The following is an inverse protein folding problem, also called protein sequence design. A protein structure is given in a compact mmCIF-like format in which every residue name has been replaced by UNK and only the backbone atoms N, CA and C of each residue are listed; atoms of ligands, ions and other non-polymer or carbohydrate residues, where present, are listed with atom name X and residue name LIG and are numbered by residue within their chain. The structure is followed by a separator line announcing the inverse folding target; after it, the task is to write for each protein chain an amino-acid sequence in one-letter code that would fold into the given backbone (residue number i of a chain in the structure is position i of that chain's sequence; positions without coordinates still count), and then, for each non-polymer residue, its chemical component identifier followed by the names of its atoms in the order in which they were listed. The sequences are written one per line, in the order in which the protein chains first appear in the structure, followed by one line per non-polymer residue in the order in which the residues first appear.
data_IF_422812362284
#
_entry.id   IF_422812362284
#
_cell.length_a   1.000
_cell.length_b   1.000
_cell.length_c   1.000
_cell.angle_alpha   90.00
_cell.angle_beta   90.00
_cell.angle_gamma   90.00
#
_symmetry.space_group_name_H-M   'P 1'
#
loop_
_entity.id
_entity.type
_entity.pdbx_description
1 polymer ?
#
# COMPACT_ATOMS: atom_id res chain seq x y z
N UNK A 1 8.49 -3.74 4.67
CA UNK A 1 7.61 -2.72 4.80
C UNK A 1 6.83 -2.78 3.50
N UNK A 2 5.65 -2.26 3.96
CA UNK A 2 4.46 -2.10 2.50
C UNK A 2 4.07 -0.81 2.62
N UNK A 3 3.64 -0.33 1.53
CA UNK A 3 3.30 0.98 2.09
C UNK A 3 1.67 0.85 1.03
N UNK A 4 0.68 1.20 1.66
CA UNK A 4 -0.60 0.94 1.28
C UNK A 4 -1.53 2.44 1.49
N UNK A 5 -2.43 2.57 0.77
CA UNK A 5 -3.62 3.47 0.79
C UNK A 5 -4.90 2.21 0.88
N UNK A 6 -5.38 3.11 2.33
CA UNK A 6 -6.40 2.34 2.21
C UNK A 6 -7.96 3.23 1.80
N UNK A 7 -8.33 2.37 0.81
CA UNK A 7 -9.73 2.74 0.33
C UNK A 7 -10.94 2.77 1.86
N UNK A 8 -11.20 3.59 1.41
CA UNK A 8 -12.83 4.06 2.54
C UNK A 8 -13.81 3.14 2.24
N UNK A 9 -14.87 2.14 3.09
CA UNK A 9 -15.70 1.73 3.03
C UNK A 9 -16.54 2.93 3.50
N UNK A 10 -18.11 3.11 3.68
CA UNK A 10 -19.01 4.06 3.63
C UNK A 10 -18.68 4.23 5.45
N UNK A 11 -18.36 5.27 6.35
CA UNK A 11 -18.12 5.59 7.61
C UNK A 11 -17.19 4.90 8.18
N UNK A 12 -16.64 4.11 7.55
CA UNK A 12 -15.10 3.23 8.03
C UNK A 12 -13.61 4.05 8.74
N UNK A 13 -13.00 3.96 9.41
CA UNK A 13 -12.16 4.59 9.65
C UNK A 13 -10.95 4.31 9.24
N UNK A 14 -10.13 5.03 8.50
CA UNK A 14 -8.70 4.90 7.26
C UNK A 14 -8.03 4.13 7.75
N UNK A 15 -7.62 4.11 8.74
CA UNK A 15 -6.50 2.93 9.54
C UNK A 15 -7.11 1.27 9.20
N UNK A 16 -8.33 1.58 10.00
CA UNK A 16 -8.91 -0.16 9.73
C UNK A 16 -9.12 -0.38 8.88
N UNK A 17 -9.52 0.58 7.44
CA UNK A 17 -9.74 0.39 6.17
C UNK A 17 -8.06 -0.11 5.40
N UNK A 18 -6.69 0.38 5.78
CA UNK A 18 -5.74 -0.15 5.13
C UNK A 18 -5.25 -1.50 6.13
N UNK A 19 -5.82 -2.00 7.10
CA UNK A 19 -5.54 -3.23 7.83
C UNK A 19 -6.31 -3.91 6.66
N UNK A 20 -7.36 -3.88 7.26
CA UNK A 20 -8.55 -4.79 6.04
C UNK A 20 -8.06 -5.08 4.54
N UNK A 21 -7.57 -4.09 3.92
CA UNK A 21 -6.78 -4.21 2.69
C UNK A 21 -5.28 -4.83 2.54
N UNK A 22 -4.78 -4.18 3.00
CA UNK A 22 -3.09 -5.33 3.39
C UNK A 22 -3.67 -7.16 3.45
N UNK A 23 -4.66 -7.56 4.37
CA UNK A 23 -4.89 -8.51 4.41
C UNK A 23 -5.90 -9.02 2.72
N UNK A 24 -6.79 -8.21 2.52
CA UNK A 24 -7.47 -8.98 1.30
C UNK A 24 -6.73 -8.70 0.00
N UNK A 25 -5.98 -8.10 0.37
CA UNK A 25 -4.67 -8.02 -1.29
C UNK A 25 -3.69 -8.33 -0.73
N UNK A 26 -3.36 -9.41 0.12
CA UNK A 26 -1.96 -9.37 0.08
C UNK A 26 -1.98 -11.07 1.47
N UNK A 27 -2.84 -11.28 1.29
CA UNK A 27 -3.15 -11.86 2.81
C UNK A 27 -2.02 -11.94 4.07
N UNK A 28 -1.73 -11.05 4.10
CA UNK A 28 -0.66 -10.56 5.31
C UNK A 28 -1.66 -10.60 6.57
N UNK A 29 -1.72 -10.73 7.49
CA UNK A 29 -1.99 -10.34 8.80
C UNK A 29 -1.14 -10.26 10.24
N UNK A 30 -0.33 -10.64 10.02
CA UNK A 30 0.94 -10.19 11.50
C UNK A 30 1.98 -8.98 10.94
N UNK A 31 1.69 -7.83 11.13
CA UNK A 31 2.23 -6.49 10.61
C UNK A 31 1.78 -5.24 11.97
N UNK A 32 2.29 -4.74 12.04
CA UNK A 32 2.64 -2.96 13.10
C UNK A 32 2.84 -1.99 11.91
N UNK A 33 1.12 -1.34 11.59
CA UNK A 33 0.88 -0.28 10.57
C UNK A 33 1.45 0.94 11.28
N UNK A 34 1.91 2.14 10.52
CA UNK A 34 1.87 3.16 10.97
C UNK A 34 1.96 3.96 10.02
N UNK A 35 1.25 5.70 10.33
CA UNK A 35 0.80 6.74 9.66
C UNK A 35 1.77 6.94 9.05
N UNK A 36 2.50 7.50 7.43
CA UNK A 36 3.50 8.10 7.32
C UNK A 36 3.43 9.94 7.43
N UNK A 37 2.09 10.16 7.98
CA UNK A 37 1.75 11.62 7.86
C UNK A 37 2.20 12.19 6.27
N UNK A 38 1.91 11.55 5.26
CA UNK A 38 2.06 11.80 4.03
C UNK A 38 0.56 11.27 3.14
N UNK A 39 -0.13 12.34 2.10
CA UNK A 39 -1.04 11.60 1.44
C UNK A 39 -0.69 11.49 0.04
N UNK A 40 -1.11 10.50 -0.93
CA UNK A 40 -1.54 10.36 -2.14
C UNK A 40 -2.72 11.42 -2.75
N UNK A 41 -2.43 12.41 -3.94
CA UNK A 41 -3.48 12.83 -4.50
C UNK A 41 -3.64 12.85 -5.84
N UNK A 42 -4.65 12.30 -6.41
CA UNK A 42 -4.75 12.32 -7.46
C UNK A 42 -6.28 13.02 -8.33
N UNK A 43 -5.87 13.65 -9.61
CA UNK A 43 -6.85 14.35 -9.80
C UNK A 43 -7.60 12.95 -10.86
N UNK A 44 -8.91 12.92 -10.84
CA UNK A 44 -9.41 12.16 -12.01
C UNK A 44 -10.33 13.00 -12.79
N UNK A 45 -10.19 13.09 -13.92
CA UNK A 45 -10.49 14.02 -14.90
C UNK A 45 -12.41 13.71 -15.42
N UNK A 46 -12.16 12.10 -15.25
CA UNK A 46 -13.34 11.63 -16.02
C UNK A 46 -14.71 11.70 -15.03
N UNK A 47 -14.11 12.05 -13.59
CA UNK A 47 -15.25 12.67 -12.34
C UNK A 47 -14.87 13.65 -11.88
N UNK A 48 -13.85 14.35 -12.55
CA UNK A 48 -13.47 15.78 -12.57
C UNK A 48 -13.53 16.14 -11.07
N UNK A 49 -12.90 14.81 -10.36
CA UNK A 49 -12.69 14.67 -8.34
C UNK A 49 -11.20 15.32 -8.01
N UNK A 50 -11.05 15.25 -7.05
CA UNK A 50 -10.05 14.63 -6.48
C UNK A 50 -9.74 14.08 -5.42
N UNK A 51 -8.87 13.43 -5.43
CA UNK A 51 -9.13 12.08 -4.33
C UNK A 51 -7.83 12.27 -3.42
N UNK A 52 -8.24 12.32 -2.48
CA UNK A 52 -6.80 12.54 -1.52
C UNK A 52 -6.98 11.25 -0.26
N UNK A 53 -5.68 10.32 -0.59
CA UNK A 53 -5.69 9.29 -0.02
C UNK A 53 -4.52 9.24 1.20
N UNK A 54 -4.82 8.64 2.37
CA UNK A 54 -3.77 9.00 3.81
C UNK A 54 -3.05 7.48 2.94
N UNK A 55 -1.66 7.81 3.18
CA UNK A 55 -0.51 6.36 3.36
C UNK A 55 -0.18 5.93 4.45
N UNK A 56 -0.07 4.82 4.88
CA UNK A 56 0.40 4.12 5.65
C UNK A 56 1.66 3.35 5.08
N UNK A 57 2.48 2.75 6.44
CA UNK A 57 3.39 1.92 6.30
C UNK A 57 3.30 1.29 7.39
N UNK A 58 3.45 -0.12 6.80
CA UNK A 58 3.69 -1.95 7.28
C UNK A 58 4.81 -2.16 7.20
N UNK A 59 5.19 -2.33 8.68
CA UNK A 59 6.34 -3.63 9.35
C UNK A 59 5.49 -5.36 9.23
N UNK A 60 6.43 -6.25 8.61
CA UNK A 60 5.73 -7.55 8.54
C UNK A 60 6.62 -8.01 8.90
N UNK A 61 6.08 -9.25 10.03
CA UNK A 61 6.69 -10.36 9.82
C UNK A 61 7.64 -11.09 8.77
N UNK A 62 8.99 -11.83 8.88
CA UNK A 62 9.33 -12.46 8.18
C UNK A 62 9.05 -13.50 8.13
N UNK A 63 9.16 -14.51 6.66
CA UNK A 63 8.12 -15.37 6.43
C UNK A 63 6.62 -15.60 5.93
N UNK A 64 6.35 -14.65 5.72
CA UNK A 64 4.57 -14.35 5.47
C UNK A 64 4.57 -14.72 4.20
N UNK A 65 3.68 -15.33 3.85
CA UNK A 65 3.10 -16.29 2.10
C UNK A 65 2.49 -14.85 1.73
N UNK A 66 2.73 -14.28 0.69
CA UNK A 66 1.99 -13.08 -0.12
C UNK A 66 1.17 -14.02 -0.97
N UNK A 67 -0.22 -13.62 -0.61
CA UNK A 67 -1.03 -13.94 -1.60
C UNK A 67 -1.93 -13.11 -2.44
N UNK A 68 -1.68 -12.85 -3.65
CA UNK A 68 -2.45 -11.96 -4.24
C UNK A 68 -3.86 -12.12 -4.39
N UNK A 69 -4.76 -11.26 -4.05
CA UNK A 69 -6.19 -11.26 -4.85
C UNK A 69 -6.53 -11.25 -6.13
N UNK A 70 -7.76 -10.92 -6.80
CA UNK A 70 -7.93 -10.15 -8.20
C UNK A 70 -7.83 -9.12 -9.03
N UNK A 71 -7.47 -7.98 -7.66
CA UNK A 71 -7.21 -6.92 -7.99
C UNK A 71 -5.49 -7.27 -8.46
N UNK A 72 -4.59 -7.58 -8.53
CA UNK A 72 -3.21 -7.75 -8.34
C UNK A 72 -2.64 -8.89 -9.60
N UNK A 73 -1.67 -8.68 -10.11
CA UNK A 73 -1.59 -9.54 -11.38
C UNK A 73 0.44 -9.64 -10.40
N UNK A 74 1.34 -9.35 -9.96
CA UNK A 74 2.23 -9.70 -9.54
C UNK A 74 2.52 -8.74 -8.07
N UNK A 75 3.78 -9.34 -7.69
CA UNK A 75 4.39 -8.32 -6.81
C UNK A 75 5.86 -8.85 -6.86
N UNK A 76 7.00 -7.76 -5.85
CA UNK A 76 8.05 -7.74 -6.24
C UNK A 76 8.08 -6.96 -4.48
N UNK A 77 9.42 -8.15 -3.68
CA UNK A 77 10.25 -7.41 -2.42
C UNK A 77 11.37 -6.87 -3.05
N UNK A 78 11.57 -5.39 -2.87
CA UNK A 78 12.32 -4.13 -3.37
C UNK A 78 13.43 -4.18 -2.18
N UNK A 79 14.34 -3.83 -2.30
CA UNK A 79 15.38 -2.74 -1.07
C UNK A 79 14.72 -1.31 -1.64
N UNK A 80 15.12 -0.65 -0.48
CA UNK A 80 14.67 0.98 -0.49
C UNK A 80 15.06 1.53 -2.15
N UNK A 81 16.50 1.38 -2.17
CA UNK A 81 16.87 1.96 -3.44
C UNK A 81 15.94 1.90 -4.66
N UNK A 82 15.47 0.26 -5.00
CA UNK A 82 15.18 0.14 -5.74
C UNK A 82 13.94 0.42 -5.67
N UNK A 83 12.89 0.37 -4.75
CA UNK A 83 11.76 1.31 -4.56
C UNK A 83 11.34 2.11 -5.30
N UNK A 84 12.86 3.39 -5.17
CA UNK A 84 12.54 4.87 -5.02
C UNK A 84 12.64 4.96 -6.59
N UNK A 85 13.10 4.35 -7.57
CA UNK A 85 13.02 3.98 -8.90
C UNK A 85 12.06 3.92 -9.54
N UNK A 86 11.25 2.32 -8.43
CA UNK A 86 10.41 1.58 -9.34
C UNK A 86 8.73 2.87 -9.01
N UNK A 87 8.83 3.65 -8.12
CA UNK A 87 7.70 3.95 -7.92
C UNK A 87 7.08 5.43 -8.02
N UNK A 88 8.68 5.97 -8.88
CA UNK A 88 8.38 7.31 -9.36
C UNK A 88 8.09 7.18 -10.91
N UNK A 89 7.10 6.42 -11.93
CA UNK A 89 6.70 5.94 -12.65
C UNK A 89 5.13 6.50 -12.53
N UNK A 90 4.91 7.83 -13.20
CA UNK A 90 3.48 8.79 -13.11
C UNK A 90 2.30 7.97 -13.84
N UNK A 91 1.09 7.32 -12.89
CA UNK A 91 0.03 6.58 -13.19
C UNK A 91 0.21 4.95 -12.54
N UNK A 92 0.82 4.75 -12.06
CA UNK A 92 0.56 3.22 -11.87
C UNK A 92 0.24 2.96 -11.14
N UNK A 93 -0.80 1.76 -11.22
CA UNK A 93 -1.83 1.40 -9.87
C UNK A 93 -1.28 -0.49 -9.75
N UNK A 94 -0.23 -0.06 -8.88
CA UNK A 94 0.34 -1.00 -8.42
C UNK A 94 0.56 -0.76 -6.74
N UNK A 95 0.00 -1.65 -5.81
CA UNK A 95 -0.13 -1.47 -4.46
C UNK A 95 1.73 -2.49 -4.09
N UNK A 96 2.96 -1.85 -3.72
CA UNK A 96 4.00 -2.27 -3.86
C UNK A 96 4.43 -2.71 -2.21
N UNK A 97 5.06 -4.18 -2.29
CA UNK A 97 5.72 -4.32 -1.56
C UNK A 97 7.55 -4.25 -0.77
N UNK A 98 7.88 -3.84 -0.16
CA UNK A 98 9.38 -3.32 0.31
C UNK A 98 9.57 -4.60 1.45
N UNK A 99 11.01 -4.45 0.86
CA UNK A 99 11.96 -5.36 2.44
C UNK A 99 12.97 -3.94 2.63
N UNK A 100 12.67 -3.81 4.39
CA UNK A 100 13.34 -2.70 4.76
C UNK A 100 14.70 -3.80 5.19
N UNK A 101 16.14 -4.05 4.32
CA UNK A 101 17.00 -4.80 5.18
C UNK A 101 17.50 -3.58 6.18
N UNK A 102 17.67 -3.45 7.42
CA UNK A 102 17.65 -3.13 8.77
C UNK A 102 18.94 -3.59 9.32
N UNK A 103 19.88 -2.00 8.88
CA UNK A 103 20.85 -2.74 9.74
C UNK A 103 21.27 -2.80 11.37
#
# INVERSE_FOLDING_TARGET
MVLHRGKPRTGGKSLGSSLREVKEETGITKLALYSSNTFDQIYSPGENSLYITPVFVSFIEENQDVRLNNEHSGYKWLSFEEAKEFVTLPGNRGSYLYRKELY
#
